data_IF_927102739396
#
_entry.id   IF_927102739396
#
_cell.length_a   1.000
_cell.length_b   1.000
_cell.length_c   1.000
_cell.angle_alpha   90.00
_cell.angle_beta   90.00
_cell.angle_gamma   90.00
#
_symmetry.space_group_name_H-M   'P 1'
#
loop_
_entity.id
_entity.type
_entity.pdbx_description
1 polymer ?
#
# COMPACT_ATOMS: atom_id res chain seq x y z
N UNK A 1 20.48 11.12 24.97
CA UNK A 1 19.33 12.22 25.16
C UNK A 1 18.66 12.34 23.53
N UNK A 2 17.62 11.44 23.31
CA UNK A 2 16.93 11.99 21.88
C UNK A 2 15.50 10.67 21.66
N UNK A 3 15.34 10.68 22.87
CA UNK A 3 13.52 9.75 22.74
C UNK A 3 12.35 10.51 23.18
N UNK A 4 12.76 11.49 24.40
CA UNK A 4 11.54 12.39 24.85
C UNK A 4 11.42 13.16 24.46
N UNK A 5 11.81 14.23 23.55
CA UNK A 5 11.41 14.99 22.83
C UNK A 5 10.55 15.26 21.55
N UNK A 6 10.51 13.45 20.61
CA UNK A 6 9.58 13.46 20.17
C UNK A 6 8.31 13.06 20.92
N UNK A 7 8.00 12.85 21.50
CA UNK A 7 6.85 12.26 22.45
C UNK A 7 5.91 13.58 23.26
N UNK A 8 6.67 14.35 23.12
CA UNK A 8 6.18 15.86 23.95
C UNK A 8 5.11 16.58 22.78
N UNK A 9 5.30 16.08 21.52
CA UNK A 9 4.52 17.53 20.31
C UNK A 9 2.90 16.46 20.33
N UNK A 10 3.03 15.12 20.66
CA UNK A 10 1.84 14.55 20.62
C UNK A 10 0.93 14.03 21.47
N UNK A 11 1.60 14.89 22.93
CA UNK A 11 1.05 15.38 24.31
C UNK A 11 0.28 16.32 24.29
N UNK A 12 0.15 17.47 23.73
CA UNK A 12 0.74 18.73 23.69
C UNK A 12 -1.22 19.20 23.22
N UNK A 13 -0.60 18.38 22.12
CA UNK A 13 -2.61 18.64 21.27
C UNK A 13 -3.58 18.32 21.99
N UNK A 14 -3.28 17.28 23.10
CA UNK A 14 -4.60 17.01 23.44
C UNK A 14 -5.14 17.86 24.94
N UNK A 15 -4.19 18.79 25.70
CA UNK A 15 -4.29 19.62 26.73
C UNK A 15 -4.92 21.59 26.55
N UNK A 16 -4.74 21.70 25.08
CA UNK A 16 -5.20 23.17 25.04
C UNK A 16 -6.47 23.36 24.87
N UNK A 17 -7.85 23.22 25.94
CA UNK A 17 -9.03 23.46 26.26
C UNK A 17 -8.78 25.07 26.46
N UNK A 18 -9.79 25.54 25.86
CA UNK A 18 -9.98 27.40 25.95
C UNK A 18 -8.59 28.27 26.44
N UNK A 19 -8.38 29.22 25.29
CA UNK A 19 -8.74 30.30 25.39
C UNK A 19 -7.29 31.31 25.77
N UNK A 20 -6.97 31.43 24.52
CA UNK A 20 -6.31 33.00 24.65
C UNK A 20 -5.88 33.05 23.17
N UNK A 21 -5.36 34.26 22.28
CA UNK A 21 -4.95 34.26 20.88
C UNK A 21 -3.80 33.84 20.90
N UNK A 22 -3.47 32.90 19.95
CA UNK A 22 -1.93 32.05 19.57
C UNK A 22 -1.96 32.75 18.30
N UNK A 23 -0.51 33.37 18.02
CA UNK A 23 0.07 33.61 17.24
C UNK A 23 0.03 32.49 15.99
N UNK A 24 -0.42 32.84 14.84
CA UNK A 24 -0.48 31.67 13.48
C UNK A 24 0.89 31.56 13.28
N UNK A 25 1.21 30.12 13.91
CA UNK A 25 2.68 29.19 13.33
C UNK A 25 2.03 28.37 12.46
N UNK A 26 2.15 28.63 11.30
CA UNK A 26 1.60 27.39 10.45
C UNK A 26 2.82 26.09 10.46
N UNK A 27 2.77 25.54 11.53
CA UNK A 27 3.19 23.91 11.26
C UNK A 27 2.85 23.17 10.23
N UNK A 28 3.60 23.45 9.09
CA UNK A 28 3.16 22.72 8.06
C UNK A 28 3.81 21.07 8.39
N UNK A 29 3.07 20.65 8.92
CA UNK A 29 2.85 19.34 8.82
C UNK A 29 3.26 18.24 7.38
N UNK A 30 4.87 18.08 7.62
CA UNK A 30 5.03 17.38 5.95
C UNK A 30 4.64 15.60 6.45
N UNK A 31 3.91 15.08 5.35
CA UNK A 31 3.40 13.80 5.70
C UNK A 31 4.79 13.09 4.48
N UNK A 32 5.27 12.11 5.36
CA UNK A 32 5.96 11.10 4.79
C UNK A 32 5.91 9.67 5.03
N UNK A 33 6.52 9.12 4.39
CA UNK A 33 6.63 7.47 4.45
C UNK A 33 6.08 6.56 6.23
N UNK A 34 7.52 6.84 7.03
CA UNK A 34 7.29 6.98 8.17
C UNK A 34 6.32 7.43 9.24
N UNK A 35 5.62 8.47 9.05
CA UNK A 35 4.43 9.07 9.52
C UNK A 35 3.09 9.35 9.18
N UNK A 36 2.65 9.12 7.94
CA UNK A 36 1.66 9.04 7.07
C UNK A 36 0.49 8.43 7.89
N UNK A 37 1.25 7.02 8.18
CA UNK A 37 0.07 6.22 9.33
C UNK A 37 -0.53 6.46 10.74
N UNK A 38 0.84 7.66 11.14
CA UNK A 38 0.64 8.08 12.89
C UNK A 38 -0.10 9.01 12.38
N UNK A 39 -0.28 9.87 11.19
CA UNK A 39 -0.99 11.17 11.19
C UNK A 39 -2.15 11.05 10.55
N UNK A 40 -2.78 9.90 9.91
CA UNK A 40 -3.61 9.97 9.70
C UNK A 40 -5.14 9.65 10.38
N UNK A 41 -5.04 8.52 11.59
CA UNK A 41 -5.89 8.71 12.42
C UNK A 41 -5.86 10.05 13.47
N UNK A 42 -5.05 11.09 13.64
CA UNK A 42 -5.19 12.07 14.20
C UNK A 42 -5.93 13.25 13.30
N UNK A 43 -5.08 13.36 12.26
CA UNK A 43 -6.20 14.14 11.23
C UNK A 43 -7.50 13.78 10.90
N UNK A 44 -8.04 12.23 11.01
CA UNK A 44 -9.13 11.80 11.11
C UNK A 44 -10.34 12.38 12.19
N UNK A 45 -9.39 12.21 13.23
CA UNK A 45 -9.67 12.09 14.78
C UNK A 45 -10.02 14.28 14.57
N UNK A 46 -9.61 15.12 14.22
CA UNK A 46 -9.84 15.98 14.34
C UNK A 46 -10.65 17.17 12.38
N UNK A 47 -10.57 15.91 11.97
CA UNK A 47 -11.32 16.37 11.00
C UNK A 47 -10.46 17.24 9.78
N UNK A 48 -9.51 17.01 10.12
CA UNK A 48 -8.39 18.11 9.79
C UNK A 48 -8.25 17.67 8.09
N UNK A 49 -7.94 19.09 7.00
CA UNK A 49 -7.54 18.57 5.74
C UNK A 49 -6.31 18.07 5.25
N UNK A 50 -5.74 17.66 6.69
CA UNK A 50 -4.55 17.13 6.61
C UNK A 50 -5.09 15.49 5.79
N UNK A 51 -6.04 14.91 5.41
CA UNK A 51 -6.67 13.25 5.82
C UNK A 51 -6.67 13.75 4.25
N UNK A 52 -6.61 14.84 3.09
CA UNK A 52 -7.10 14.79 1.92
C UNK A 52 -5.37 14.52 1.47
N UNK A 53 -3.81 15.33 2.02
CA UNK A 53 -2.73 15.31 1.97
C UNK A 53 -2.31 13.89 2.08
N UNK A 54 -2.83 13.05 3.57
CA UNK A 54 -2.23 11.77 3.34
C UNK A 54 -2.63 11.13 2.91
N UNK A 55 -4.09 11.38 1.69
CA UNK A 55 -4.63 10.44 0.59
C UNK A 55 -3.65 10.56 -0.48
N UNK A 56 -3.15 11.51 -0.69
CA UNK A 56 -2.61 12.09 -2.18
C UNK A 56 -1.19 11.50 -1.53
N UNK A 57 -0.22 11.79 -0.38
CA UNK A 57 0.69 10.87 -0.33
C UNK A 57 0.55 9.33 -0.18
N UNK A 58 -0.22 8.98 -0.15
CA UNK A 58 -0.28 7.44 -0.52
C UNK A 58 -1.12 6.91 -1.55
N UNK A 59 -1.70 7.71 -2.41
CA UNK A 59 -1.99 7.72 -4.28
C UNK A 59 -0.22 8.01 -5.01
N UNK A 60 0.70 8.67 -4.56
CA UNK A 60 1.42 8.82 -4.93
C UNK A 60 3.16 7.79 -5.06
N UNK A 61 2.28 6.97 -3.67
CA UNK A 61 3.33 6.05 -3.34
C UNK A 61 2.95 4.80 -4.17
N UNK A 62 1.46 4.44 -4.79
CA UNK A 62 0.64 3.25 -5.34
C UNK A 62 0.55 3.77 -6.79
N UNK A 63 2.18 4.33 -7.45
CA UNK A 63 2.11 4.18 -8.69
C UNK A 63 3.43 3.15 -9.05
N UNK A 64 3.41 2.59 -10.13
CA UNK A 64 4.30 2.13 -10.79
C UNK A 64 5.81 2.56 -10.90
N UNK A 65 6.92 1.99 -10.37
CA UNK A 65 8.47 2.32 -10.42
C UNK A 65 8.63 2.92 -8.83
N UNK A 66 7.55 3.30 -7.86
CA UNK A 66 7.98 3.54 -6.37
C UNK A 66 8.57 2.57 -5.45
N UNK A 67 8.48 1.42 -5.84
CA UNK A 67 9.38 0.32 -5.63
C UNK A 67 8.85 0.02 -4.19
N UNK A 68 7.20 0.76 -3.81
CA UNK A 68 6.48 0.46 -2.19
C UNK A 68 7.11 -1.33 -2.80
N UNK A 69 7.01 -1.63 -0.98
CA UNK A 69 7.03 -3.10 -0.11
C UNK A 69 5.52 -3.20 0.07
N UNK A 70 5.45 -4.67 -0.64
CA UNK A 70 4.10 -5.09 -0.47
C UNK A 70 3.25 -5.32 0.96
N UNK A 71 4.15 -5.45 1.83
CA UNK A 71 3.65 -4.79 3.28
C UNK A 71 3.40 -3.73 3.66
N UNK A 72 3.94 -2.67 3.18
CA UNK A 72 3.33 -1.36 3.40
C UNK A 72 2.31 -1.29 2.81
N UNK A 73 2.23 -1.22 1.73
CA UNK A 73 1.52 -1.51 0.67
C UNK A 73 -0.34 -2.03 1.31
N UNK A 74 -0.12 -3.21 1.96
CA UNK A 74 -1.51 -4.04 2.91
C UNK A 74 -1.47 -2.98 3.70
N UNK A 75 -0.76 -2.24 4.75
CA UNK A 75 -0.89 -1.32 5.70
C UNK A 75 -1.60 -0.11 5.21
N UNK A 76 -1.43 0.91 4.09
CA UNK A 76 -2.06 1.61 3.81
C UNK A 76 -3.69 1.26 3.36
N UNK A 77 -3.95 -0.19 2.55
CA UNK A 77 -4.87 -0.14 2.54
C UNK A 77 -5.76 -0.47 3.82
N UNK A 78 -5.38 -1.69 4.40
CA UNK A 78 -6.39 -1.55 6.16
C UNK A 78 -6.48 -0.25 6.62
N UNK A 79 -5.41 0.69 6.27
CA UNK A 79 -5.79 1.84 7.16
C UNK A 79 -6.30 2.82 6.53
N UNK A 80 -6.60 2.51 5.02
CA UNK A 80 -8.04 3.30 4.30
C UNK A 80 -9.49 2.65 4.27
N UNK A 81 -9.58 1.35 4.29
CA UNK A 81 -10.38 0.54 5.03
C UNK A 81 -11.29 1.29 6.65
N UNK A 82 -9.74 1.35 7.37
CA UNK A 82 -10.34 1.55 8.57
C UNK A 82 -10.90 3.29 8.60
N UNK A 83 -10.29 3.81 7.89
CA UNK A 83 -10.76 5.84 8.01
C UNK A 83 -11.72 5.89 6.45
N UNK A 84 -12.10 5.11 6.10
CA UNK A 84 -13.17 4.88 4.99
C UNK A 84 -12.49 5.57 3.94
N UNK A 85 -11.19 5.73 3.55
CA UNK A 85 -10.96 6.22 2.47
C UNK A 85 -11.01 6.16 0.50
N UNK A 86 -11.92 5.75 0.34
CA UNK A 86 -12.65 5.26 -0.82
C UNK A 86 -12.02 5.63 -1.89
N UNK A 87 -11.25 6.72 -2.27
CA UNK A 87 -10.66 7.79 -3.20
C UNK A 87 -9.13 6.53 -3.68
N UNK A 88 -8.40 6.31 -2.64
CA UNK A 88 -7.33 5.80 -2.27
C UNK A 88 -7.50 3.95 -2.36
N UNK A 89 -8.80 3.94 -1.95
CA UNK A 89 -8.80 2.07 -1.72
C UNK A 89 -9.40 2.15 -3.31
N UNK A 90 -9.77 2.73 -4.03
CA UNK A 90 -10.09 2.54 -5.53
C UNK A 90 -8.99 2.16 -6.14
N UNK A 91 -8.02 3.66 -5.79
CA UNK A 91 -6.83 3.68 -6.59
C UNK A 91 -5.82 2.30 -6.10
N UNK A 92 -5.80 2.17 -4.90
CA UNK A 92 -4.85 1.00 -4.56
C UNK A 92 -5.11 -0.60 -4.78
N UNK A 93 -6.60 -1.10 -5.09
CA UNK A 93 -6.91 -1.55 -6.05
C UNK A 93 -6.65 -1.99 -7.28
N UNK A 94 -6.63 -0.87 -7.68
CA UNK A 94 -5.98 -0.83 -9.38
C UNK A 94 -4.73 -0.89 -9.74
N UNK A 95 -4.02 -0.89 -8.36
CA UNK A 95 -2.40 -0.90 -8.44
C UNK A 95 -2.23 -2.20 -7.90
N UNK A 96 -2.77 -3.20 -7.12
CA UNK A 96 -3.13 -4.45 -6.78
C UNK A 96 -3.43 -5.28 -7.90
N UNK A 97 -4.37 -4.52 -8.75
CA UNK A 97 -4.65 -5.63 -9.63
C UNK A 97 -3.37 -5.73 -10.65
N UNK A 98 -2.09 -5.26 -11.16
CA UNK A 98 -1.15 -5.14 -11.95
C UNK A 98 -0.01 -5.70 -10.70
N UNK A 99 -0.12 -5.57 -9.65
CA UNK A 99 1.16 -6.82 -8.68
C UNK A 99 0.24 -8.45 -8.95
N UNK A 100 1.41 -9.35 -8.75
CA UNK A 100 1.11 -10.52 -8.68
C UNK A 100 0.07 -11.27 -7.41
N UNK A 101 -0.88 -11.82 -7.65
CA UNK A 101 -1.25 -12.28 -6.43
C UNK A 101 -1.16 -12.84 -5.63
N UNK A 102 0.28 -14.00 -6.06
CA UNK A 102 0.59 -15.04 -5.01
C UNK A 102 1.46 -14.61 -4.27
N UNK A 103 2.21 -12.73 -4.49
CA UNK A 103 2.56 -12.30 -3.77
C UNK A 103 2.20 -11.39 -2.78
N UNK A 104 1.14 -11.11 -3.06
CA UNK A 104 -0.09 -10.36 -2.36
C UNK A 104 -0.54 -11.62 -1.19
N UNK A 105 -0.84 -12.47 -1.15
CA UNK A 105 -1.20 -13.65 -0.52
C UNK A 105 0.04 -14.06 -0.19
N UNK A 106 1.43 -13.28 -0.11
CA UNK A 106 2.07 -13.89 0.94
C UNK A 106 3.18 -14.82 0.18
N UNK A 107 2.73 -15.31 -0.68
CA UNK A 107 3.87 -16.73 -1.52
C UNK A 107 5.04 -15.94 -1.89
N UNK A 108 6.25 -16.16 -1.27
CA UNK A 108 7.59 -15.61 -1.98
C UNK A 108 8.33 -16.78 -2.67
N UNK A 109 8.39 -16.48 -4.16
CA UNK A 109 9.57 -17.38 -5.25
C UNK A 109 10.74 -17.10 -5.03
N UNK A 110 11.83 -17.95 -4.21
CA UNK A 110 13.14 -17.54 -4.07
C UNK A 110 13.73 -19.15 -5.11
N UNK A 111 14.83 -18.08 -5.78
CA UNK A 111 15.86 -18.52 -6.77
C UNK A 111 17.02 -19.08 -5.87
N UNK A 112 16.77 -20.27 -5.88
CA UNK A 112 18.57 -21.02 -5.59
C UNK A 112 19.04 -21.68 -6.58
N UNK A 113 20.52 -20.61 -6.91
CA UNK A 113 21.45 -21.60 -8.00
C UNK A 113 21.98 -22.54 -6.86
N UNK A 114 22.11 -23.61 -7.54
CA UNK A 114 22.74 -24.46 -6.68
C UNK A 114 24.32 -24.27 -7.75
N UNK A 115 25.69 -24.77 -6.96
CA UNK A 115 27.03 -24.90 -7.70
C UNK A 115 26.94 -25.93 -9.43
N UNK A 116 26.22 -26.43 -10.01
CA UNK A 116 25.86 -27.42 -10.75
C UNK A 116 25.00 -26.80 -11.93
N UNK A 117 24.69 -25.90 -11.78
CA UNK A 117 23.49 -25.31 -12.62
C UNK A 117 22.34 -25.72 -13.07
N UNK A 118 21.84 -26.51 -12.01
CA UNK A 118 20.37 -26.75 -11.33
C UNK A 118 19.44 -25.94 -11.14
N UNK A 119 18.60 -25.19 -11.55
CA UNK A 119 17.65 -23.69 -10.88
C UNK A 119 16.88 -24.33 -10.17
N UNK A 120 16.47 -24.23 -8.70
CA UNK A 120 15.75 -25.09 -7.87
C UNK A 120 14.84 -23.55 -7.66
N UNK A 121 13.16 -23.47 -7.45
CA UNK A 121 12.80 -22.48 -6.79
C UNK A 121 11.83 -23.22 -5.48
N UNK A 122 12.54 -22.24 -4.79
CA UNK A 122 12.12 -22.48 -3.19
C UNK A 122 10.54 -21.62 -2.98
N UNK A 123 9.58 -22.59 -2.20
CA UNK A 123 8.52 -21.46 -2.08
C UNK A 123 8.50 -21.05 -0.50
N UNK A 124 8.68 -20.14 -0.16
CA UNK A 124 8.33 -19.61 1.38
C UNK A 124 7.07 -18.84 1.05
N UNK A 125 6.61 -18.45 2.42
CA UNK A 125 5.52 -18.01 2.98
C UNK A 125 5.73 -16.92 4.21
N UNK A 126 5.68 -15.68 3.36
CA UNK A 126 5.56 -14.23 4.26
C UNK A 126 4.12 -14.25 5.05
N UNK A 127 4.20 -15.17 6.20
CA UNK A 127 3.62 -15.12 7.09
C UNK A 127 2.79 -13.37 7.55
N UNK A 128 3.75 -12.31 7.98
CA UNK A 128 2.88 -11.37 7.86
C UNK A 128 2.13 -10.79 6.81
N UNK A 129 2.78 -10.60 5.64
CA UNK A 129 2.06 -10.35 4.49
C UNK A 129 0.71 -11.03 4.14
N UNK A 130 0.73 -12.41 4.38
CA UNK A 130 -0.32 -13.20 4.20
C UNK A 130 -1.62 -12.60 5.31
N UNK A 131 -1.03 -12.25 6.35
CA UNK A 131 -2.05 -12.26 7.74
C UNK A 131 -3.15 -10.59 7.52
N UNK A 132 -2.07 -9.75 7.02
CA UNK A 132 -2.47 -8.38 6.48
C UNK A 132 -3.46 -8.71 5.32
N UNK A 133 -3.07 -9.47 4.59
CA UNK A 133 -4.15 -9.81 3.18
C UNK A 133 -5.62 -10.22 3.95
N UNK A 134 -5.29 -11.25 5.00
CA UNK A 134 -6.80 -11.90 5.29
C UNK A 134 -7.47 -10.93 6.11
N UNK A 135 -6.78 -9.67 6.46
CA UNK A 135 -7.34 -9.18 7.31
C UNK A 135 -8.05 -7.90 6.65
N UNK A 136 -7.55 -7.59 5.53
CA UNK A 136 -8.56 -7.14 4.76
C UNK A 136 -10.35 -7.55 4.44
N UNK A 137 -10.88 -6.69 4.33
CA UNK A 137 -12.36 -6.95 4.21
C UNK A 137 -12.46 -7.38 2.43
N UNK A 138 -13.66 -8.60 3.35
CA UNK A 138 -13.87 -9.92 1.69
C UNK A 138 -14.29 -8.85 0.53
N UNK A 139 -14.34 -7.14 0.68
CA UNK A 139 -15.15 -6.72 -0.50
C UNK A 139 -14.05 -6.63 -1.08
N UNK A 140 -12.86 -5.76 -0.31
CA UNK A 140 -11.71 -5.32 -0.86
C UNK A 140 -10.89 -6.48 -1.92
N UNK A 141 -10.87 -7.59 -1.25
CA UNK A 141 -9.98 -9.02 -1.29
C UNK A 141 -10.81 -9.13 -3.18
N UNK A 142 -12.18 -9.35 -3.54
CA UNK A 142 -12.82 -9.53 -4.05
C UNK A 142 -12.99 -8.61 -4.96
N UNK A 143 -12.98 -7.15 -4.52
CA UNK A 143 -12.18 -6.09 -5.59
C UNK A 143 -11.02 -6.27 -6.40
N UNK A 144 -10.04 -6.56 -6.10
CA UNK A 144 -8.67 -6.75 -6.15
C UNK A 144 -8.55 -8.10 -6.88
N UNK A 145 -9.06 -8.97 -6.81
CA UNK A 145 -9.23 -10.38 -7.67
C UNK A 145 -10.32 -9.90 -8.69
N UNK A 146 -11.10 -9.27 -8.75
CA UNK A 146 -11.87 -9.31 -9.97
C UNK A 146 -11.68 -8.42 -10.81
N UNK A 147 -10.36 -6.62 -10.04
CA UNK A 147 -10.27 -6.04 -10.92
C UNK A 147 -8.46 -7.24 -11.75
N UNK A 148 -8.09 -8.05 -11.06
CA UNK A 148 -7.39 -8.65 -11.35
C UNK A 148 -7.17 -9.68 -12.49
N UNK A 149 -8.54 -10.07 -12.51
CA UNK A 149 -9.19 -11.37 -13.71
C UNK A 149 -9.39 -10.53 -14.99
N UNK A 150 -10.14 -9.11 -15.09
CA UNK A 150 -10.42 -7.76 -16.05
C UNK A 150 -9.09 -8.30 -16.65
N UNK A 151 -8.15 -7.33 -16.02
CA UNK A 151 -6.82 -7.43 -16.43
C UNK A 151 -6.16 -8.45 -17.52
N UNK A 152 -6.28 -9.79 -16.65
CA UNK A 152 -5.56 -10.98 -17.12
C UNK A 152 -6.24 -11.25 -18.58
N UNK A 153 -7.82 -11.04 -18.86
CA UNK A 153 -8.64 -11.26 -19.65
C UNK A 153 -8.09 -10.57 -20.87
N UNK A 154 -8.02 -8.94 -20.21
CA UNK A 154 -7.77 -7.91 -21.69
C UNK A 154 -6.58 -8.37 -22.00
N UNK A 155 -5.42 -8.60 -21.33
CA UNK A 155 -3.71 -9.25 -21.99
C UNK A 155 -4.03 -10.33 -23.03
N UNK A 156 -5.33 -11.52 -22.06
CA UNK A 156 -5.16 -12.76 -23.00
C UNK A 156 -5.89 -11.94 -24.33
N UNK A 157 -6.76 -11.23 -24.88
CA UNK A 157 -7.80 -11.05 -25.52
C UNK A 157 -6.59 -10.24 -26.78
N UNK A 158 -5.80 -9.04 -26.43
CA UNK A 158 -4.84 -8.83 -27.00
C UNK A 158 -3.56 -9.38 -27.97
N UNK A 159 -3.69 -10.70 -26.78
CA UNK A 159 -2.47 -11.57 -27.28
C UNK A 159 -3.50 -12.85 -28.54
N UNK A 160 -4.10 -12.69 -28.48
CA UNK A 160 -5.37 -13.54 -29.18
C UNK A 160 -5.49 -12.65 -30.44
N UNK A 161 -5.35 -11.43 -30.37
CA UNK A 161 -5.42 -10.51 -31.37
C UNK A 161 -3.86 -10.31 -32.69
N UNK A 162 -2.78 -10.56 -32.02
CA UNK A 162 -1.59 -10.96 -32.40
C UNK A 162 -1.37 -11.66 -32.67
N UNK A 163 -1.18 -12.16 -33.99
CA UNK A 163 -0.40 -13.10 -34.64
C UNK A 163 0.92 -13.32 -34.43
N UNK A 164 1.57 -12.86 -33.38
CA UNK A 164 2.96 -13.37 -33.09
C UNK A 164 2.78 -14.38 -31.68
N UNK A 165 3.13 -15.79 -32.14
CA UNK A 165 2.84 -16.76 -30.92
C UNK A 165 4.47 -16.08 -30.28
N UNK A 166 4.96 -15.42 -29.77
CA UNK A 166 5.85 -15.54 -28.40
C UNK A 166 5.99 -16.27 -27.06
N UNK A 167 6.51 -16.99 -27.07
CA UNK A 167 6.78 -18.12 -25.55
C UNK A 167 6.84 -17.65 -24.31
N UNK A 168 5.43 -18.15 -23.44
CA UNK A 168 5.70 -18.03 -22.71
C UNK A 168 6.49 -17.28 -21.23
N UNK A 169 6.47 -16.67 -20.56
CA UNK A 169 6.77 -16.61 -18.95
C UNK A 169 7.60 -15.42 -18.81
N UNK A 170 7.33 -14.34 -19.52
CA UNK A 170 7.73 -12.67 -19.06
C UNK A 170 6.32 -12.16 -18.74
N UNK A 171 6.11 -11.76 -17.46
CA UNK A 171 5.37 -10.95 -16.94
C UNK A 171 6.08 -9.93 -16.41
N UNK A 172 5.75 -8.57 -16.99
CA UNK A 172 6.58 -7.99 -17.36
C UNK A 172 6.53 -7.17 -16.03
N UNK A 173 7.63 -6.81 -15.28
CA UNK A 173 7.54 -6.14 -14.08
C UNK A 173 8.08 -5.07 -14.09
N UNK A 174 7.28 -4.04 -14.43
CA UNK A 174 7.61 -2.35 -14.84
C UNK A 174 6.74 -1.71 -13.49
#
# INVERSE_FOLDING_TARGET
MGTEERNVILADMATMDFGFGFPETDITLIVEEQNVLQVLPLAHKYQSPLVTDCEDFMKTLCQPGTGIRISTLLDYILAAEKFNLGQFLESAVKFCARVDFDLLNGKKYSRISQRFGNTQYTKSIDKDVQKKFLQLSIETQFSIAKKRLKFLEMYKKKRDNSDSVESDFEIPLS
#
